data_IF_533040699302
#
_entry.id   IF_533040699302
#
_cell.length_a   1.000
_cell.length_b   1.000
_cell.length_c   1.000
_cell.angle_alpha   90.00
_cell.angle_beta   90.00
_cell.angle_gamma   90.00
#
_symmetry.space_group_name_H-M   'P 1'
#
loop_
_entity.id
_entity.type
_entity.pdbx_description
1 polymer ?
#
# COMPACT_ATOMS: atom_id res chain seq x y z
N UNK A 1 -22.99 8.47 2.03
CA UNK A 1 -21.57 7.56 2.33
C UNK A 1 -20.71 8.51 2.84
N UNK A 2 -20.07 8.10 4.13
CA UNK A 2 -18.91 8.76 4.87
C UNK A 2 -17.59 7.87 4.59
N UNK A 3 -16.50 9.09 4.32
CA UNK A 3 -15.33 8.13 4.68
C UNK A 3 -15.01 9.09 6.31
N UNK A 4 -14.26 7.82 6.77
CA UNK A 4 -13.90 8.17 7.87
C UNK A 4 -12.86 7.21 8.49
N UNK A 5 -12.27 7.11 9.73
CA UNK A 5 -11.12 6.41 9.72
C UNK A 5 -11.56 5.51 11.12
N UNK A 6 -11.42 4.14 10.83
CA UNK A 6 -12.53 3.06 12.01
C UNK A 6 -12.15 3.95 13.02
N UNK A 7 -11.41 4.22 13.80
CA UNK A 7 -11.46 4.60 15.16
C UNK A 7 -12.67 5.76 15.16
N UNK A 8 -12.57 6.95 14.65
CA UNK A 8 -13.85 7.43 14.36
C UNK A 8 -14.67 6.81 13.90
N UNK A 9 -15.10 5.68 13.22
CA UNK A 9 -16.56 5.35 12.57
C UNK A 9 -16.86 4.16 14.21
N UNK A 10 -15.73 3.38 15.10
CA UNK A 10 -16.03 2.95 16.08
C UNK A 10 -16.48 3.89 17.13
N UNK A 11 -15.90 5.08 17.08
CA UNK A 11 -16.01 5.94 18.44
C UNK A 11 -15.57 5.38 19.39
N UNK A 12 -14.09 5.95 19.00
CA UNK A 12 -13.09 5.94 19.87
C UNK A 12 -12.85 7.08 21.30
N UNK A 13 -12.79 6.19 22.29
CA UNK A 13 -12.83 6.38 23.72
C UNK A 13 -11.25 7.54 23.69
N UNK A 14 -11.21 8.62 24.67
CA UNK A 14 -10.08 9.03 25.10
C UNK A 14 -9.33 8.47 26.32
N UNK A 15 -8.19 8.05 25.99
CA UNK A 15 -7.40 6.99 27.56
C UNK A 15 -8.51 5.97 27.77
N UNK A 16 -9.09 5.28 26.59
CA UNK A 16 -9.79 3.82 26.81
C UNK A 16 -9.69 2.95 25.15
N UNK A 17 -9.24 1.37 26.02
CA UNK A 17 -8.85 0.78 24.41
C UNK A 17 -10.24 0.30 24.04
N UNK A 18 -11.48 0.64 24.78
CA UNK A 18 -13.01 0.20 24.25
C UNK A 18 -13.43 1.27 23.54
N UNK A 19 -14.31 0.98 22.20
CA UNK A 19 -14.71 1.72 21.46
C UNK A 19 -16.61 1.89 22.14
N UNK A 20 -17.03 2.80 21.37
CA UNK A 20 -18.50 2.72 21.60
C UNK A 20 -19.32 1.54 20.88
N UNK A 21 -18.99 1.75 19.63
CA UNK A 21 -19.34 0.33 19.19
C UNK A 21 -19.24 -1.00 19.34
N UNK A 22 -18.86 -1.89 19.14
CA UNK A 22 -18.74 -2.92 19.78
C UNK A 22 -20.35 -4.65 19.71
N UNK A 23 -20.21 -5.76 20.00
CA UNK A 23 -21.48 -6.62 19.94
C UNK A 23 -22.44 -6.30 20.26
N UNK A 24 -22.76 -5.96 21.61
CA UNK A 24 -23.73 -5.47 22.12
C UNK A 24 -24.41 -4.18 21.44
N UNK A 25 -23.37 -3.43 20.88
CA UNK A 25 -24.01 -2.16 20.30
C UNK A 25 -23.40 -1.76 18.96
N UNK A 26 -23.76 -2.55 17.63
CA UNK A 26 -23.06 -2.81 16.58
C UNK A 26 -23.43 -1.42 15.51
N UNK A 27 -22.61 -1.64 14.33
CA UNK A 27 -22.60 -0.21 13.75
C UNK A 27 -24.56 -0.50 12.54
N UNK A 28 -24.68 0.44 12.91
CA UNK A 28 -25.80 0.67 11.39
C UNK A 28 -25.97 1.05 9.95
N UNK A 29 -25.11 -0.05 9.68
CA UNK A 29 -24.64 -0.06 7.60
C UNK A 29 -24.78 -1.43 7.54
N UNK A 30 -25.12 -1.41 6.25
CA UNK A 30 -25.55 -3.04 5.49
C UNK A 30 -24.38 -3.07 4.29
N UNK A 31 -23.23 -2.08 4.63
CA UNK A 31 -22.12 -2.42 3.86
C UNK A 31 -20.68 -1.74 4.05
N UNK A 32 -19.69 -2.42 4.61
CA UNK A 32 -18.30 -1.70 5.21
C UNK A 32 -16.81 -1.79 4.01
N UNK A 33 -17.08 -0.41 3.50
CA UNK A 33 -15.41 -0.74 2.23
C UNK A 33 -14.50 0.00 3.41
N UNK A 34 -13.65 -1.19 3.78
CA UNK A 34 -12.25 -1.13 4.07
C UNK A 34 -10.89 -0.54 3.13
N UNK A 35 -10.78 0.51 3.15
CA UNK A 35 -9.47 0.66 2.18
C UNK A 35 -7.87 0.55 3.19
N UNK A 36 -6.72 0.28 2.64
CA UNK A 36 -5.96 -0.13 3.17
C UNK A 36 -5.92 -1.09 4.31
N UNK A 37 -6.52 -2.18 3.85
CA UNK A 37 -6.76 -2.88 5.16
C UNK A 37 -5.29 -3.96 5.21
N UNK A 38 -4.35 -3.98 4.66
CA UNK A 38 -3.18 -4.65 5.05
C UNK A 38 -2.55 -3.81 6.02
N UNK A 39 -2.94 -2.69 6.71
CA UNK A 39 -2.39 -1.93 7.27
C UNK A 39 -2.79 -1.69 9.08
N UNK A 40 -4.05 -2.79 9.08
CA UNK A 40 -5.32 -2.75 10.07
C UNK A 40 -4.73 -3.78 11.19
N UNK A 41 -4.17 -3.77 12.18
CA UNK A 41 -3.32 -4.69 13.03
C UNK A 41 -4.61 -5.74 13.56
N UNK A 42 -4.67 -6.91 14.06
CA UNK A 42 -5.62 -8.24 14.10
C UNK A 42 -6.31 -7.34 15.34
N UNK A 43 -6.27 -6.89 16.54
CA UNK A 43 -6.86 -6.22 17.22
C UNK A 43 -7.99 -5.79 16.87
N UNK A 44 -7.54 -4.55 16.03
CA UNK A 44 -8.25 -3.55 15.57
C UNK A 44 -9.29 -3.99 14.72
N UNK A 45 -8.85 -4.92 13.61
CA UNK A 45 -10.26 -5.93 13.14
C UNK A 45 -10.85 -6.82 13.59
N UNK A 46 -10.14 -7.19 14.54
CA UNK A 46 -11.11 -7.99 15.32
C UNK A 46 -12.47 -7.13 16.54
N UNK A 47 -11.82 -6.22 16.98
CA UNK A 47 -12.53 -4.97 17.04
C UNK A 47 -14.26 -4.15 15.97
N UNK A 48 -13.70 -4.53 14.85
CA UNK A 48 -14.15 -3.94 13.78
C UNK A 48 -15.32 -4.75 13.89
N UNK A 49 -14.47 -6.56 13.41
CA UNK A 49 -16.05 -7.42 12.88
C UNK A 49 -16.61 -7.87 13.93
N UNK A 50 -16.22 -7.56 15.17
CA UNK A 50 -17.48 -7.77 16.48
C UNK A 50 -18.43 -6.72 16.73
N UNK A 51 -18.14 -5.34 16.17
CA UNK A 51 -18.98 -3.97 15.71
C UNK A 51 -19.40 -3.99 14.52
N UNK A 52 -19.90 -5.11 13.64
CA UNK A 52 -20.41 -5.32 12.32
C UNK A 52 -21.82 -5.82 12.62
N UNK A 53 -23.20 -5.17 12.18
CA UNK A 53 -24.06 -6.33 12.31
C UNK A 53 -23.96 -7.31 11.33
N UNK A 54 -24.72 -8.85 11.86
CA UNK A 54 -24.91 -10.05 10.92
C UNK A 54 -25.08 -9.99 9.35
N UNK A 55 -26.12 -8.89 9.24
CA UNK A 55 -25.91 -9.02 7.83
C UNK A 55 -25.25 -8.15 7.02
N UNK A 56 -24.60 -7.24 7.40
CA UNK A 56 -23.25 -6.50 6.78
C UNK A 56 -22.59 -6.95 6.00
N UNK A 57 -22.04 -6.74 5.07
CA UNK A 57 -21.31 -6.92 3.85
C UNK A 57 -20.04 -6.25 3.94
N UNK A 58 -18.89 -6.53 4.31
CA UNK A 58 -17.15 -6.31 4.36
C UNK A 58 -16.60 -6.45 3.07
N UNK A 59 -15.74 -5.44 2.49
CA UNK A 59 -15.08 -5.61 1.45
C UNK A 59 -14.16 -4.79 1.98
N UNK A 60 -13.20 -5.91 1.96
CA UNK A 60 -11.92 -5.27 2.34
C UNK A 60 -10.26 -5.10 0.98
N UNK A 61 -10.40 -3.70 0.77
CA UNK A 61 -9.16 -3.55 -0.19
C UNK A 61 -7.83 -3.23 0.37
N UNK A 62 -6.44 -3.64 -0.47
CA UNK A 62 -5.68 -3.70 0.35
C UNK A 62 -4.66 -4.30 -0.50
N UNK A 63 -3.23 -3.81 -0.19
CA UNK A 63 -1.88 -5.11 -0.87
C UNK A 63 -1.37 -5.37 0.25
N UNK A 64 -1.31 -6.48 0.09
CA UNK A 64 -0.78 -8.11 0.65
C UNK A 64 0.57 -7.78 0.80
N UNK A 65 0.97 -7.31 -0.64
CA UNK A 65 2.87 -6.95 -0.13
C UNK A 65 3.36 -5.68 0.25
N UNK A 66 2.41 -4.88 1.00
CA UNK A 66 2.94 -4.03 1.66
C UNK A 66 3.37 -4.13 2.77
N UNK A 67 3.96 -2.96 3.45
CA UNK A 67 4.19 -2.96 5.00
C UNK A 67 3.03 -3.33 5.75
N UNK A 68 3.23 -4.27 6.69
CA UNK A 68 2.50 -4.91 7.31
C UNK A 68 1.53 -3.86 8.76
N UNK A 69 1.00 -3.53 9.40
CA UNK A 69 0.68 -2.92 10.24
C UNK A 69 1.89 -3.04 11.15
N UNK A 70 2.49 -1.73 12.45
CA UNK A 70 3.48 -1.77 13.76
C UNK A 70 3.32 -2.71 14.22
N UNK A 71 1.80 -3.18 14.52
CA UNK A 71 1.15 -4.47 15.72
C UNK A 71 1.53 -5.48 14.93
N UNK A 72 1.23 -6.22 15.74
CA UNK A 72 1.44 -7.91 15.25
C UNK A 72 -0.02 -8.21 14.92
N UNK A 73 0.33 -8.59 13.77
CA UNK A 73 -0.73 -9.58 12.53
C UNK A 73 -1.28 -9.08 11.63
N UNK A 74 -1.09 -9.49 10.40
CA UNK A 74 -1.49 -8.90 8.98
C UNK A 74 -2.53 -10.03 8.50
N UNK A 75 -4.03 -9.43 8.97
CA UNK A 75 -5.01 -10.15 8.74
C UNK A 75 -5.34 -10.17 7.29
N UNK A 76 -5.36 -9.26 6.63
CA UNK A 76 -5.51 -9.58 5.08
C UNK A 76 -4.53 -10.50 4.40
N UNK A 77 -3.03 -10.13 4.47
CA UNK A 77 -2.37 -11.58 4.12
C UNK A 77 -2.22 -12.48 4.48
N UNK A 78 -2.83 -13.17 5.48
CA UNK A 78 -3.75 -14.59 6.05
C UNK A 78 -4.98 -14.64 5.54
N UNK A 79 -5.40 -13.40 5.42
CA UNK A 79 -6.88 -14.14 4.22
C UNK A 79 -6.41 -14.20 3.32
N UNK A 80 -5.81 -13.59 2.27
CA UNK A 80 -4.77 -14.00 0.72
C UNK A 80 -4.04 -15.30 0.92
N UNK A 81 -3.53 -15.58 1.93
CA UNK A 81 -2.68 -16.94 1.79
C UNK A 81 -3.64 -17.84 2.43
N UNK A 82 -4.65 -17.58 2.76
CA UNK A 82 -5.40 -18.71 2.83
C UNK A 82 -6.53 -19.53 1.57
N UNK A 83 -6.68 -18.18 0.38
CA UNK A 83 -7.05 -18.68 -0.52
C UNK A 83 -6.12 -18.77 -1.82
N UNK A 84 -4.71 -18.88 -1.39
CA UNK A 84 -3.60 -19.27 -2.19
C UNK A 84 -3.49 -20.89 -2.08
N UNK A 85 -4.30 -21.36 -1.33
CA UNK A 85 -4.12 -23.30 -0.57
C UNK A 85 -3.61 -23.92 -1.66
N UNK A 86 -3.14 -23.94 -2.89
CA UNK A 86 -2.15 -24.96 -3.99
C UNK A 86 -1.79 -24.44 -5.37
N UNK A 87 -0.94 -23.57 -5.51
CA UNK A 87 -0.40 -23.13 -6.48
C UNK A 87 1.15 -23.32 -6.00
N UNK A 88 2.22 -24.33 -6.39
CA UNK A 88 3.55 -24.30 -6.30
C UNK A 88 3.92 -23.48 -7.28
N UNK A 89 3.20 -22.23 -8.30
CA UNK A 89 3.49 -21.58 -9.21
C UNK A 89 3.42 -20.47 -8.83
N UNK A 90 4.06 -18.98 -8.15
CA UNK A 90 3.46 -17.85 -7.89
C UNK A 90 2.80 -17.13 -9.22
N UNK A 91 3.77 -17.06 -10.25
CA UNK A 91 3.33 -16.54 -11.48
C UNK A 91 2.18 -17.23 -12.50
N UNK A 92 1.82 -18.29 -11.76
CA UNK A 92 0.64 -19.00 -12.59
C UNK A 92 -0.96 -18.45 -11.38
N UNK A 93 -0.36 -18.57 -10.37
CA UNK A 93 -1.77 -18.21 -9.68
C UNK A 93 -2.77 -17.62 -10.26
N UNK A 94 -3.33 -17.34 -11.02
CA UNK A 94 -4.92 -17.81 -11.91
C UNK A 94 -5.65 -18.04 -10.27
N UNK A 95 -6.43 -17.56 -9.32
CA UNK A 95 -7.40 -17.95 -8.57
C UNK A 95 -8.22 -18.77 -9.18
N UNK A 96 -8.20 -19.90 -9.19
CA UNK A 96 -9.02 -21.16 -9.38
C UNK A 96 -9.97 -21.09 -8.51
N UNK A 97 -11.37 -20.45 -8.58
CA UNK A 97 -12.80 -20.15 -8.53
C UNK A 97 -13.11 -21.58 -8.35
N UNK A 98 -14.13 -21.79 -7.24
CA UNK A 98 -15.26 -23.22 -7.44
C UNK A 98 -15.66 -23.37 -8.65
N UNK A 99 -16.17 -24.64 -9.10
CA UNK A 99 -16.75 -25.01 -9.98
C UNK A 99 -18.14 -24.05 -10.30
N UNK A 100 -19.01 -23.37 -8.92
CA UNK A 100 -20.25 -22.88 -9.21
C UNK A 100 -19.88 -21.48 -9.36
N UNK A 101 -18.99 -20.87 -8.81
CA UNK A 101 -18.47 -19.25 -9.08
C UNK A 101 -18.20 -19.20 -10.39
N UNK A 102 -17.50 -20.14 -11.25
CA UNK A 102 -16.74 -20.46 -12.39
C UNK A 102 -18.00 -20.11 -13.47
N UNK A 103 -19.01 -20.91 -12.77
CA UNK A 103 -20.52 -21.08 -13.68
C UNK A 103 -21.15 -19.80 -13.96
N UNK A 104 -20.65 -18.95 -12.76
CA UNK A 104 -21.63 -17.94 -12.42
C UNK A 104 -20.69 -16.37 -12.99
N UNK A 105 -19.50 -16.87 -13.12
CA UNK A 105 -18.56 -15.99 -13.95
C UNK A 105 -19.05 -16.12 -15.13
N UNK A 106 -19.01 -17.23 -16.01
CA UNK A 106 -19.23 -17.59 -17.52
C UNK A 106 -20.79 -16.93 -17.76
N UNK A 107 -21.80 -17.39 -16.90
CA UNK A 107 -23.19 -16.62 -17.46
C UNK A 107 -22.65 -15.20 -17.34
N UNK A 108 -22.23 -14.39 -16.45
CA UNK A 108 -22.45 -13.08 -16.41
C UNK A 108 -21.29 -12.37 -17.19
N UNK A 109 -20.63 -12.69 -17.99
CA UNK A 109 -19.37 -12.33 -18.73
C UNK A 109 -19.89 -12.83 -20.08
N UNK A 110 -20.79 -13.60 -20.43
CA UNK A 110 -21.03 -14.28 -21.67
C UNK A 110 -20.09 -14.82 -22.33
N UNK A 111 -18.76 -15.36 -21.62
CA UNK A 111 -17.68 -16.28 -22.07
C UNK A 111 -17.70 -17.52 -21.96
N UNK A 112 -17.75 -18.27 -22.59
CA UNK A 112 -17.16 -19.54 -22.41
C UNK A 112 -15.41 -19.38 -22.36
N UNK A 113 -15.35 -18.93 -20.94
CA UNK A 113 -14.22 -19.60 -20.79
C UNK A 113 -13.37 -20.89 -20.84
N UNK A 114 -12.98 -21.28 -21.84
CA UNK A 114 -12.43 -22.57 -21.61
C UNK A 114 -11.32 -22.41 -21.22
N UNK A 115 -10.92 -22.39 -20.06
CA UNK A 115 -9.83 -22.58 -18.82
C UNK A 115 -9.65 -24.29 -19.27
N UNK A 116 -8.74 -24.72 -19.72
CA UNK A 116 -8.26 -25.64 -19.66
C UNK A 116 -7.96 -26.57 -18.11
N UNK A 117 -9.08 -27.18 -17.74
CA UNK A 117 -9.31 -27.86 -16.53
C UNK A 117 -8.95 -28.92 -17.02
N UNK A 118 -7.87 -29.48 -17.37
CA UNK A 118 -6.95 -30.62 -17.14
C UNK A 118 -5.91 -30.37 -15.78
N UNK A 119 -6.36 -31.59 -14.90
CA UNK A 119 -5.63 -32.13 -13.39
C UNK A 119 -6.01 -31.61 -12.41
N UNK A 120 -7.10 -30.93 -12.04
CA UNK A 120 -7.64 -31.10 -10.90
C UNK A 120 -8.92 -32.18 -10.34
N UNK A 121 -8.75 -33.62 -10.70
CA UNK A 121 -9.42 -34.26 -10.86
C UNK A 121 -9.70 -35.09 -9.91
N UNK A 122 -8.06 -35.07 -8.86
CA UNK A 122 -8.80 -36.22 -7.72
C UNK A 122 -7.38 -35.67 -6.61
N UNK A 123 -7.80 -34.49 -6.20
CA UNK A 123 -7.60 -34.16 -4.23
C UNK A 123 -8.85 -33.56 -3.97
N UNK A 124 -9.58 -34.62 -3.21
CA UNK A 124 -10.33 -34.24 -2.14
C UNK A 124 -9.46 -33.30 -1.00
N UNK A 125 -8.69 -32.01 -1.76
CA UNK A 125 -8.79 -31.21 -0.03
C UNK A 125 -9.64 -29.96 -0.14
N UNK A 126 -9.90 -30.18 1.06
CA UNK A 126 -10.92 -29.01 1.40
C UNK A 126 -10.98 -27.84 1.18
N UNK A 127 -12.07 -27.23 0.02
CA UNK A 127 -11.56 -26.26 -0.55
C UNK A 127 -11.69 -24.96 0.30
N UNK A 128 -10.90 -24.28 0.53
CA UNK A 128 -11.18 -23.09 1.23
C UNK A 128 -12.55 -22.31 1.16
N UNK A 129 -13.56 -22.34 1.98
CA UNK A 129 -14.39 -21.10 1.68
C UNK A 129 -14.45 -19.68 1.39
N UNK A 130 -13.51 -19.67 1.55
CA UNK A 130 -12.53 -17.63 1.36
C UNK A 130 -11.91 -17.68 -0.55
N UNK A 131 -11.87 -18.82 -1.22
CA UNK A 131 -11.14 -18.59 -2.04
C UNK A 131 -12.01 -17.66 -3.01
N UNK A 132 -13.89 -17.94 -3.03
CA UNK A 132 -14.25 -17.46 -4.00
C UNK A 132 -14.43 -15.77 -3.57
N UNK A 133 -14.09 -15.67 -2.59
CA UNK A 133 -14.38 -14.39 -2.03
C UNK A 133 -13.04 -13.40 -2.18
N UNK A 134 -12.03 -14.23 -2.66
CA UNK A 134 -10.83 -13.19 -3.12
C UNK A 134 -10.59 -13.00 -4.43
N UNK A 135 -10.51 -11.58 -4.56
CA UNK A 135 -9.81 -11.30 -6.01
C UNK A 135 -8.75 -10.62 -6.04
N UNK A 136 -7.74 -10.91 -6.90
CA UNK A 136 -6.33 -10.27 -7.15
C UNK A 136 -5.88 -9.87 -8.37
N UNK A 137 -6.25 -8.07 -8.35
CA UNK A 137 -5.75 -7.45 -9.41
C UNK A 137 -4.18 -7.69 -9.69
N UNK A 138 -3.79 -8.08 -10.83
CA UNK A 138 -2.14 -8.61 -11.40
C UNK A 138 -1.53 -7.75 -12.27
N UNK A 139 -2.05 -6.22 -12.75
CA UNK A 139 -2.23 -5.70 -13.65
C UNK A 139 -1.92 -4.02 -12.77
N UNK A 140 -0.24 -3.93 -12.90
CA UNK A 140 -0.16 -2.70 -12.30
C UNK A 140 -0.66 -1.46 -13.67
N UNK A 141 -1.05 -0.63 -13.33
CA UNK A 141 -1.27 0.69 -14.74
C UNK A 141 -0.48 1.56 -13.87
N UNK A 142 0.23 2.02 -12.69
CA UNK A 142 0.87 2.76 -11.58
C UNK A 142 2.07 3.32 -12.47
N UNK A 143 2.75 1.96 -12.95
CA UNK A 143 4.11 1.33 -13.16
C UNK A 143 4.26 0.61 -14.62
N UNK A 144 5.14 1.36 -15.18
CA UNK A 144 5.60 -0.04 -16.59
C UNK A 144 6.38 -1.18 -15.75
N UNK A 145 5.82 -2.47 -15.98
CA UNK A 145 7.11 -3.48 -15.51
C UNK A 145 8.34 -3.41 -16.09
N UNK A 146 8.73 -2.64 -17.43
CA UNK A 146 9.87 -2.84 -18.14
C UNK A 146 10.72 -1.54 -17.14
N UNK A 147 9.80 -0.70 -16.34
CA UNK A 147 10.40 0.43 -15.81
C UNK A 147 11.32 0.58 -14.75
N UNK A 148 12.80 1.20 -14.15
CA UNK A 148 13.30 0.80 -13.27
C UNK A 148 12.58 0.12 -11.46
N UNK A 149 11.85 1.61 -11.87
CA UNK A 149 10.54 1.64 -10.22
C UNK A 149 9.86 -0.01 -10.47
N UNK A 150 9.82 -0.42 -11.58
CA UNK A 150 9.00 -1.61 -11.83
C UNK A 150 9.34 -2.91 -11.24
N UNK A 151 10.69 -2.92 -12.10
CA UNK A 151 11.60 -4.05 -11.82
C UNK A 151 12.24 -3.92 -10.30
N UNK A 152 12.53 -2.65 -9.54
CA UNK A 152 13.10 -2.79 -8.19
C UNK A 152 11.88 -3.30 -7.33
N UNK A 153 10.91 -2.98 -7.70
CA UNK A 153 9.51 -3.47 -6.92
C UNK A 153 9.25 -4.39 -6.74
N UNK A 154 9.57 -5.54 -8.14
CA UNK A 154 9.48 -6.78 -8.32
C UNK A 154 10.71 -7.62 -7.47
N UNK A 155 12.10 -7.25 -7.70
CA UNK A 155 13.53 -7.67 -6.82
C UNK A 155 12.98 -7.58 -5.82
N UNK A 156 12.54 -6.63 -4.77
CA UNK A 156 12.77 -6.45 -3.61
C UNK A 156 10.77 -7.37 -3.24
N UNK A 157 10.13 -7.17 -3.67
CA UNK A 157 8.89 -8.06 -3.62
C UNK A 157 9.05 -9.95 -3.19
N UNK A 158 10.29 -10.17 -4.23
CA UNK A 158 11.14 -11.76 -4.42
C UNK A 158 12.04 -11.56 -3.28
N UNK A 159 12.65 -10.50 -2.45
CA UNK A 159 13.49 -10.75 -1.61
C UNK A 159 15.03 -10.63 -2.28
N UNK A 160 14.95 -10.12 -3.58
CA UNK A 160 16.20 -10.83 -4.24
C UNK A 160 17.49 -9.14 -4.16
N UNK A 161 17.70 -9.54 -3.02
CA UNK A 161 18.67 -8.16 -2.61
C UNK A 161 19.83 -7.99 -3.77
N UNK A 162 20.34 -9.09 -4.28
CA UNK A 162 21.66 -8.82 -4.74
C UNK A 162 21.29 -8.27 -5.96
N UNK A 163 19.99 -8.58 -6.54
CA UNK A 163 19.70 -7.89 -8.33
C UNK A 163 18.96 -6.26 -7.93
N UNK A 164 18.45 -6.39 -6.65
CA UNK A 164 17.91 -5.08 -6.38
C UNK A 164 19.03 -3.93 -6.34
N UNK A 165 19.99 -4.31 -5.80
CA UNK A 165 21.38 -3.27 -5.57
C UNK A 165 22.14 -3.41 -6.67
N UNK A 166 22.11 -4.50 -7.72
CA UNK A 166 22.59 -4.50 -8.79
C UNK A 166 22.08 -3.58 -9.93
N UNK A 167 20.38 -3.44 -9.59
CA UNK A 167 20.11 -2.27 -10.44
C UNK A 167 20.22 -1.04 -9.97
N UNK A 168 19.98 -0.93 -8.94
CA UNK A 168 20.22 0.56 -7.97
C UNK A 168 21.67 1.23 -8.60
N UNK A 169 22.59 0.40 -8.61
CA UNK A 169 23.84 0.79 -9.20
C UNK A 169 24.55 0.79 -10.39
N UNK A 170 23.71 0.50 -11.44
CA UNK A 170 23.49 -0.15 -13.11
C UNK A 170 23.52 1.67 -13.57
N UNK A 171 22.63 2.38 -13.29
CA UNK A 171 22.35 3.58 -13.34
C UNK A 171 21.60 3.24 -15.39
N UNK A 172 21.36 2.39 -15.24
CA UNK A 172 20.46 2.08 -16.55
C UNK A 172 19.24 2.43 -16.18
N UNK A 173 18.35 3.07 -15.81
CA UNK A 173 16.90 3.51 -16.06
C UNK A 173 17.13 4.94 -15.25
N UNK A 174 15.74 6.24 -15.99
CA UNK A 174 16.13 7.45 -16.00
C UNK A 174 14.94 7.67 -15.27
N UNK A 175 14.32 6.57 -14.51
CA UNK A 175 13.33 6.73 -13.57
C UNK A 175 13.31 6.48 -11.84
N UNK A 176 14.75 6.10 -12.13
CA UNK A 176 15.46 5.62 -10.72
C UNK A 176 16.67 6.48 -10.75
N UNK A 177 16.97 6.69 -9.24
CA UNK A 177 18.37 7.36 -9.02
C UNK A 177 18.91 6.61 -7.17
N UNK A 178 19.97 6.19 -7.83
CA UNK A 178 20.72 5.61 -5.95
C UNK A 178 21.60 6.65 -6.06
N UNK A 179 21.29 7.38 -4.68
CA UNK A 179 22.64 8.25 -4.20
C UNK A 179 23.03 7.46 -3.28
N UNK A 180 24.50 7.10 -3.25
CA UNK A 180 25.50 6.67 -2.12
C UNK A 180 26.19 7.70 -1.54
N UNK A 181 26.26 8.09 -0.30
CA UNK A 181 27.26 8.75 0.46
C UNK A 181 28.42 7.91 -0.07
N UNK A 182 29.21 9.52 -0.08
CA UNK A 182 31.52 9.07 -0.07
C UNK A 182 31.93 8.99 0.57
N UNK A 183 31.00 9.38 1.85
CA UNK A 183 32.19 9.95 3.19
C UNK A 183 31.57 8.56 4.64
N UNK A 184 32.84 8.54 5.13
CA UNK A 184 32.42 7.74 6.23
C UNK A 184 31.76 7.79 7.51
N UNK A 185 31.79 9.22 7.63
CA UNK A 185 31.25 9.97 8.99
C UNK A 185 29.44 10.12 8.51
N UNK A 186 28.79 10.07 9.79
CA UNK A 186 27.44 10.09 9.63
C UNK A 186 26.87 11.68 9.45
N UNK A 187 27.79 12.14 9.76
CA UNK A 187 26.95 13.39 9.83
C UNK A 187 27.29 14.39 8.12
N UNK A 188 28.42 13.94 7.63
CA UNK A 188 29.22 14.53 6.48
C UNK A 188 28.26 13.76 5.44
N UNK A 189 27.75 12.46 5.55
CA UNK A 189 27.14 11.51 4.87
C UNK A 189 26.00 12.47 4.92
N UNK A 190 24.94 12.81 6.16
CA UNK A 190 23.75 13.60 5.93
C UNK A 190 23.80 14.60 5.14
N UNK A 191 25.01 15.75 5.32
CA UNK A 191 25.03 17.27 4.83
C UNK A 191 25.09 17.19 3.47
N UNK A 192 25.62 16.07 2.76
CA UNK A 192 25.90 16.15 1.20
C UNK A 192 24.38 15.07 0.38
N UNK A 193 23.81 14.37 1.46
CA UNK A 193 22.23 14.43 0.86
C UNK A 193 21.81 15.42 1.02
N UNK A 194 21.47 16.02 2.46
CA UNK A 194 20.65 16.99 2.29
C UNK A 194 20.87 18.01 1.28
N UNK A 195 22.19 18.42 0.61
CA UNK A 195 22.13 19.16 0.06
C UNK A 195 21.87 19.11 -1.56
N UNK A 196 21.57 17.82 -1.67
CA UNK A 196 21.33 16.66 -3.29
C UNK A 196 20.21 17.05 -3.02
N UNK A 197 19.34 16.18 -2.30
CA UNK A 197 17.95 16.22 -2.10
C UNK A 197 17.14 18.35 -1.88
N UNK A 198 17.56 19.10 -1.53
CA UNK A 198 17.15 20.56 -1.43
C UNK A 198 17.89 20.82 -2.68
N UNK A 199 18.62 20.66 -3.18
CA UNK A 199 19.41 21.30 -5.11
C UNK A 199 18.14 20.69 -5.40
N UNK A 200 17.60 19.31 -5.53
CA UNK A 200 16.42 19.28 -6.60
C UNK A 200 15.24 19.46 -5.95
N UNK A 201 14.46 19.58 -4.51
CA UNK A 201 13.79 20.21 -4.05
C UNK A 201 13.10 21.49 -4.47
N UNK A 202 14.20 21.85 -4.73
CA UNK A 202 13.92 23.33 -4.58
C UNK A 202 13.50 24.48 -5.85
N UNK A 203 13.46 23.76 -7.07
CA UNK A 203 13.06 24.88 -8.47
C UNK A 203 11.54 24.57 -8.00
N UNK A 204 10.56 23.07 -7.57
CA UNK A 204 9.00 23.16 -7.58
C UNK A 204 8.73 24.25 -6.62
N UNK A 205 9.58 24.27 -5.30
CA UNK A 205 9.11 24.56 -3.78
C UNK A 205 9.02 25.79 -4.50
N UNK A 206 10.04 26.59 -5.61
CA UNK A 206 9.93 28.03 -5.78
C UNK A 206 8.60 28.57 -6.69
N UNK A 207 8.36 27.21 -7.46
CA UNK A 207 7.35 27.56 -8.61
C UNK A 207 5.97 27.62 -7.62
N UNK A 208 6.09 26.73 -6.20
CA UNK A 208 4.81 26.48 -5.45
C UNK A 208 4.67 28.11 -4.89
N UNK A 209 5.75 28.89 -4.24
CA UNK A 209 5.87 29.68 -3.58
C UNK A 209 5.42 31.22 -4.28
N UNK A 210 5.53 30.87 -5.43
CA UNK A 210 5.36 31.82 -6.92
C UNK A 210 3.87 31.31 -6.87
N UNK A 211 2.97 30.22 -6.97
CA UNK A 211 1.73 30.81 -7.20
C UNK A 211 1.03 30.70 -6.50
N UNK A 212 1.39 30.64 -4.81
CA UNK A 212 1.05 31.18 -3.76
C UNK A 212 0.50 32.52 -3.98
N UNK A 213 2.10 33.54 -4.19
CA UNK A 213 1.75 34.87 -3.87
C UNK A 213 1.22 35.44 -4.85
N UNK A 214 0.88 34.98 -6.54
CA UNK A 214 -0.02 34.95 -7.16
C UNK A 214 -1.58 35.21 -7.21
N UNK A 215 -1.88 33.77 -6.21
CA UNK A 215 -3.13 33.24 -5.67
C UNK A 215 -3.55 32.61 -6.27
N UNK A 216 -2.78 31.87 -7.36
CA UNK A 216 -3.53 30.41 -7.40
C UNK A 216 -3.31 29.37 -7.22
N UNK A 217 -3.70 29.45 -6.25
CA UNK A 217 -3.95 28.07 -5.03
C UNK A 217 -3.94 26.28 -5.82
N UNK A 218 -4.81 26.60 -7.25
CA UNK A 218 -4.84 25.26 -7.85
C UNK A 218 -3.61 24.94 -8.41
N UNK A 219 -2.67 25.62 -8.90
CA UNK A 219 -1.71 25.91 -9.85
C UNK A 219 -0.43 25.53 -8.41
N UNK A 220 -0.52 25.76 -7.61
CA UNK A 220 0.36 25.84 -5.90
C UNK A 220 -0.12 24.32 -5.64
N UNK A 221 -1.27 24.00 -5.82
CA UNK A 221 -1.29 22.30 -5.29
C UNK A 221 -0.67 21.13 -5.90
N UNK A 222 -1.03 21.68 -7.70
CA UNK A 222 -0.30 21.02 -8.51
C UNK A 222 1.33 20.95 -8.64
N UNK A 223 1.97 21.70 -7.82
CA UNK A 223 3.65 21.49 -7.92
C UNK A 223 3.71 20.68 -6.72
N UNK A 224 2.70 20.98 -5.80
CA UNK A 224 3.04 20.11 -4.29
C UNK A 224 3.20 18.61 -4.43
N UNK A 225 2.11 18.40 -5.44
CA UNK A 225 1.61 16.86 -6.27
C UNK A 225 2.59 16.16 -6.91
N UNK A 226 3.78 17.02 -7.46
CA UNK A 226 5.09 16.39 -8.14
C UNK A 226 6.01 15.98 -7.54
N UNK A 227 6.46 16.16 -6.10
CA UNK A 227 6.69 15.52 -5.54
C UNK A 227 7.15 15.26 -4.18
N UNK A 228 7.46 14.48 -3.40
CA UNK A 228 6.96 13.90 -2.13
C UNK A 228 8.18 13.54 -1.53
N UNK A 229 8.83 13.74 -0.38
CA UNK A 229 10.20 12.93 0.58
C UNK A 229 9.20 11.97 1.42
N UNK A 230 9.44 11.24 1.31
CA UNK A 230 9.46 10.24 2.25
C UNK A 230 10.59 10.03 3.35
N UNK A 231 10.23 9.84 4.24
CA UNK A 231 11.19 9.63 5.73
C UNK A 231 10.62 8.37 6.39
N UNK A 232 11.85 7.52 7.09
CA UNK A 232 11.36 6.38 7.64
C UNK A 232 10.69 6.34 8.86
N UNK A 233 11.19 7.75 9.70
CA UNK A 233 11.29 8.18 10.98
C UNK A 233 10.86 9.59 10.41
N UNK A 234 9.66 9.71 12.27
CA UNK A 234 8.96 11.10 12.28
C UNK A 234 9.76 11.91 12.46
N UNK A 235 10.98 11.56 13.92
CA UNK A 235 12.26 12.60 14.49
C UNK A 235 13.90 11.99 14.11
N UNK A 236 14.10 12.53 14.61
CA UNK A 236 16.10 12.51 14.17
C UNK A 236 16.41 13.12 13.51
N UNK A 237 17.55 13.17 13.13
CA UNK A 237 18.49 13.73 12.23
C UNK A 237 17.74 13.23 10.50
N UNK A 238 16.91 12.39 10.01
CA UNK A 238 17.06 12.24 8.82
C UNK A 238 14.91 12.13 8.64
N UNK A 239 14.54 12.19 10.23
CA UNK A 239 13.18 12.36 10.31
C UNK A 239 12.34 13.68 9.68
N UNK A 240 10.67 13.72 9.29
CA UNK A 240 10.21 14.72 8.63
C UNK A 240 10.30 15.88 9.36
N UNK A 241 10.40 15.63 10.62
CA UNK A 241 10.61 17.14 11.31
C UNK A 241 11.71 18.38 11.30
N UNK A 242 12.62 17.23 11.10
CA UNK A 242 14.32 17.94 11.22
C UNK A 242 14.34 18.73 9.52
N UNK A 243 13.70 17.41 8.14
CA UNK A 243 13.89 17.59 6.99
C UNK A 243 12.74 19.22 6.80
N UNK A 244 11.74 18.80 7.16
CA UNK A 244 11.06 20.41 7.06
C UNK A 244 11.49 21.21 7.23
N UNK A 245 12.26 21.37 8.48
CA UNK A 245 12.74 22.86 8.92
C UNK A 245 14.32 23.05 8.31
N UNK A 246 14.45 22.21 7.57
CA UNK A 246 15.80 22.31 6.73
C UNK A 246 15.36 23.05 5.16
N UNK A 247 13.96 22.28 4.79
CA UNK A 247 13.57 23.02 4.00
C UNK A 247 13.22 24.58 4.01
N UNK A 248 12.74 24.71 4.86
CA UNK A 248 11.84 25.99 5.04
C UNK A 248 13.15 26.92 5.14
N UNK A 249 13.63 26.43 6.29
CA UNK A 249 14.92 27.67 6.12
C UNK A 249 15.72 28.18 4.82
N UNK A 250 16.20 26.94 3.66
CA UNK A 250 16.47 27.44 2.48
C UNK A 250 15.47 28.03 1.60
N UNK A 251 14.18 27.56 1.71
CA UNK A 251 13.26 28.76 1.35
C UNK A 251 13.12 30.12 1.34
N UNK A 252 13.58 30.01 2.97
CA UNK A 252 13.69 31.52 3.44
C UNK A 252 14.57 32.22 3.38
N UNK A 253 16.12 31.83 2.74
CA UNK A 253 17.34 32.23 2.36
C UNK A 253 16.86 33.34 1.25
N UNK A 254 16.00 32.97 0.22
CA UNK A 254 15.79 33.31 -0.93
C UNK A 254 14.63 34.49 -1.36
#
# INVERSE_FOLDING_TARGET
>A
EQCQTIHRLLGAKPQSPYFKANASHPLHLDVLVLDEASMVDLPLMAKLFAALPKHAQIILLGDQDQLASVETGSVLSDICAASQLQSDNPDNALMAYSNTMQQHLDMLLCVTTSLNLETAANTQTQQSVIRDNVVRLVKSHRFNENSGIGQLAKYVKAGQFVQSLSLLNADQFTDISWHQPSQTSPQTVANEILKTLITQLLPIYQLYTQAIQQGDLRQAFKYLQQQQVLCAQKSGYWGVTQLNALIENELHKQ
#
